data_IF_893073756145
#
_entry.id   IF_893073756145
#
_cell.length_a   1.000
_cell.length_b   1.000
_cell.length_c   1.000
_cell.angle_alpha   90.00
_cell.angle_beta   90.00
_cell.angle_gamma   90.00
#
_symmetry.space_group_name_H-M   'P 1'
#
loop_
_entity.id
_entity.type
_entity.pdbx_description
1 polymer ?
#
# COMPACT_ATOMS: atom_id res chain seq x y z
N UNK A 1 4.48 24.01 -28.35
CA UNK A 1 5.07 22.21 -28.79
C UNK A 1 3.14 21.50 -28.00
N UNK A 2 2.68 20.96 -29.07
CA UNK A 2 0.94 20.39 -28.56
C UNK A 2 1.70 19.15 -27.92
N UNK A 3 1.18 18.95 -26.56
CA UNK A 3 1.34 17.42 -26.38
C UNK A 3 0.39 16.70 -26.99
N UNK A 4 1.02 15.05 -26.44
CA UNK A 4 -0.01 14.19 -26.79
C UNK A 4 -1.10 14.23 -25.67
N UNK A 5 -1.99 13.70 -26.12
CA UNK A 5 -3.90 13.76 -25.45
C UNK A 5 -3.49 12.90 -24.03
N UNK A 6 -2.38 11.59 -24.54
CA UNK A 6 -2.44 10.51 -23.23
C UNK A 6 -0.81 10.83 -22.87
N UNK A 7 -0.14 12.07 -22.92
CA UNK A 7 0.72 12.26 -21.99
C UNK A 7 0.36 12.92 -20.41
N UNK A 8 1.30 11.90 -19.63
CA UNK A 8 0.84 12.14 -17.73
C UNK A 8 2.40 12.74 -18.12
N UNK A 9 1.71 13.75 -16.76
CA UNK A 9 2.71 14.93 -16.34
C UNK A 9 2.43 14.40 -14.74
N UNK A 10 3.72 14.00 -14.10
CA UNK A 10 3.78 13.62 -12.50
C UNK A 10 4.68 15.03 -11.97
N UNK A 11 4.78 15.98 -10.66
CA UNK A 11 5.74 16.80 -10.57
C UNK A 11 6.14 15.73 -9.07
N UNK A 12 7.17 16.69 -8.55
CA UNK A 12 7.53 16.37 -7.66
C UNK A 12 7.55 17.14 -6.42
N UNK A 13 6.90 16.59 -5.60
CA UNK A 13 6.34 17.55 -4.32
C UNK A 13 6.54 17.52 -2.90
N UNK A 14 7.24 17.33 -2.26
CA UNK A 14 7.59 17.50 -0.93
C UNK A 14 6.74 17.44 0.16
N UNK A 15 6.23 18.89 0.28
CA UNK A 15 5.19 19.03 1.21
C UNK A 15 4.59 20.01 0.76
N UNK A 16 2.95 20.50 1.84
CA UNK A 16 2.23 21.23 1.37
C UNK A 16 0.66 21.08 0.24
N UNK A 17 -0.24 21.99 0.48
CA UNK A 17 -1.11 21.28 -0.10
C UNK A 17 -1.46 20.84 -1.91
N UNK A 18 -1.05 19.25 -1.87
CA UNK A 18 -1.28 18.71 -3.09
C UNK A 18 -2.36 18.91 -4.52
N UNK A 19 -3.34 19.12 -4.07
CA UNK A 19 -4.43 19.81 -4.56
C UNK A 19 -4.05 21.62 -5.48
N UNK A 20 -3.49 21.84 -4.77
CA UNK A 20 -2.96 23.01 -5.60
C UNK A 20 -2.51 22.28 -6.91
N UNK A 21 -1.64 21.73 -6.92
CA UNK A 21 -1.03 20.90 -8.49
C UNK A 21 -1.74 19.71 -8.99
N UNK A 22 -2.77 19.31 -8.17
CA UNK A 22 -2.97 18.10 -8.74
C UNK A 22 -4.59 18.91 -9.40
N UNK A 23 -4.64 19.42 -10.74
CA UNK A 23 -5.90 19.31 -11.31
C UNK A 23 -5.75 19.56 -12.99
N UNK A 24 -7.41 19.93 -13.38
CA UNK A 24 -7.39 20.05 -14.92
C UNK A 24 -6.74 20.55 -15.73
N UNK A 25 -5.50 21.86 -14.99
CA UNK A 25 -5.11 22.62 -15.99
C UNK A 25 -3.41 22.57 -15.56
N UNK A 26 -3.32 21.78 -14.46
CA UNK A 26 -1.85 21.84 -14.24
C UNK A 26 -0.96 19.96 -14.41
N UNK A 27 -0.75 19.14 -13.46
CA UNK A 27 -0.42 18.20 -13.25
C UNK A 27 -1.63 17.51 -13.08
N UNK A 28 -1.02 15.63 -13.94
CA UNK A 28 -2.19 14.75 -13.78
C UNK A 28 -1.78 13.71 -11.67
N UNK A 29 -0.53 14.35 -11.46
CA UNK A 29 0.03 13.85 -10.05
C UNK A 29 0.89 14.37 -9.27
N UNK A 30 0.91 14.27 -7.98
CA UNK A 30 2.57 14.75 -8.00
C UNK A 30 2.76 13.58 -6.78
N UNK A 31 3.88 13.98 -6.06
CA UNK A 31 4.38 12.41 -5.16
C UNK A 31 3.90 12.52 -3.92
N UNK A 32 3.45 11.61 -3.21
CA UNK A 32 3.05 11.53 -1.94
C UNK A 32 4.04 11.45 -0.91
N UNK A 33 4.81 12.46 -0.14
CA UNK A 33 5.72 12.03 0.62
C UNK A 33 5.43 11.78 1.84
N UNK A 34 3.54 12.53 2.05
CA UNK A 34 3.58 12.11 3.16
C UNK A 34 2.60 10.93 3.83
N UNK A 35 2.48 10.53 2.85
CA UNK A 35 2.16 8.97 2.88
C UNK A 35 3.25 8.06 2.91
N UNK A 36 4.53 8.14 1.79
CA UNK A 36 5.36 7.71 2.49
C UNK A 36 6.49 7.85 3.89
N UNK A 37 6.24 8.97 4.50
CA UNK A 37 6.59 9.11 6.27
C UNK A 37 5.27 8.33 6.96
N UNK A 38 4.71 8.43 6.63
CA UNK A 38 3.38 7.54 7.31
C UNK A 38 3.77 5.99 7.54
N UNK A 39 3.58 5.81 6.28
CA UNK A 39 4.07 3.97 6.08
C UNK A 39 5.04 4.21 6.71
N UNK A 40 6.49 3.87 7.14
CA UNK A 40 7.58 3.67 7.49
C UNK A 40 7.36 4.20 9.13
N UNK A 41 7.23 5.47 9.46
CA UNK A 41 7.02 5.96 10.77
C UNK A 41 6.02 5.03 11.61
N UNK A 42 4.84 4.66 11.01
CA UNK A 42 3.50 3.95 11.77
C UNK A 42 4.04 2.84 11.93
N UNK A 43 4.87 2.33 10.54
CA UNK A 43 5.16 0.54 11.81
C UNK A 43 5.90 1.13 12.70
N UNK A 44 7.16 1.40 12.60
CA UNK A 44 8.15 1.44 13.54
C UNK A 44 7.71 1.87 14.51
N UNK A 45 6.49 3.23 15.00
CA UNK A 45 6.29 3.26 15.83
C UNK A 45 4.48 1.93 16.01
N UNK A 46 4.62 1.31 15.63
CA UNK A 46 2.77 0.65 15.92
C UNK A 46 2.48 1.60 15.97
N UNK A 47 2.46 2.04 15.04
CA UNK A 47 1.01 3.56 15.03
C UNK A 47 0.37 3.74 13.70
N UNK A 48 -0.79 3.07 13.73
CA UNK A 48 -1.80 3.15 11.97
C UNK A 48 -2.52 3.80 12.19
N UNK A 49 -2.52 4.81 13.22
CA UNK A 49 -3.77 6.29 13.35
C UNK A 49 -2.92 7.16 12.59
N UNK A 50 -1.82 7.40 12.55
CA UNK A 50 -0.83 8.12 11.66
C UNK A 50 -1.08 8.01 9.81
N UNK A 51 -1.52 6.60 9.62
CA UNK A 51 -1.29 6.33 8.28
C UNK A 51 -2.86 6.90 7.74
N UNK A 52 -3.76 6.60 8.57
CA UNK A 52 -5.28 6.84 8.48
C UNK A 52 -5.45 7.89 8.24
N UNK A 53 -5.13 8.66 9.36
CA UNK A 53 -5.11 10.38 9.24
C UNK A 53 -4.65 10.90 8.09
N UNK A 54 -3.46 10.43 7.19
CA UNK A 54 -3.14 10.85 6.21
C UNK A 54 -3.74 10.71 4.94
N UNK A 55 -4.34 9.30 5.16
CA UNK A 55 -4.68 9.23 3.84
C UNK A 55 -6.58 9.81 3.84
N UNK A 56 -7.06 10.12 5.04
CA UNK A 56 -7.81 10.90 5.83
C UNK A 56 -8.04 12.09 5.00
N UNK A 57 -6.98 12.88 5.48
CA UNK A 57 -6.42 14.04 5.31
C UNK A 57 -6.34 14.27 3.58
N UNK A 58 -6.07 13.55 2.64
CA UNK A 58 -5.50 13.75 1.75
C UNK A 58 -7.04 12.94 0.54
N UNK A 59 -8.09 12.93 1.21
CA UNK A 59 -9.04 11.93 0.12
C UNK A 59 -9.47 12.90 -0.86
N UNK A 60 -9.52 14.14 -0.73
CA UNK A 60 -10.08 14.55 -2.15
C UNK A 60 -8.83 14.90 -3.69
N UNK A 61 -7.74 14.16 -3.51
CA UNK A 61 -6.95 13.98 -4.20
C UNK A 61 -6.08 12.53 -4.46
N UNK A 62 -6.44 11.99 -3.22
CA UNK A 62 -5.07 10.44 -2.88
C UNK A 62 -5.16 9.74 -3.57
N UNK A 63 -6.09 9.47 -4.87
CA UNK A 63 -6.23 8.66 -5.85
C UNK A 63 -5.33 9.19 -7.43
N UNK A 64 -5.18 10.26 -7.01
CA UNK A 64 -4.54 10.74 -8.02
C UNK A 64 -2.44 11.17 -8.12
N UNK A 65 -2.49 10.71 -6.85
CA UNK A 65 -1.17 10.66 -5.90
C UNK A 65 -0.31 9.72 -6.27
N UNK A 66 0.68 9.76 -7.19
CA UNK A 66 1.98 8.85 -7.16
C UNK A 66 2.60 8.64 -5.70
N UNK A 67 2.29 7.17 -5.68
CA UNK A 67 2.56 6.91 -4.08
C UNK A 67 4.12 5.71 -3.88
N UNK A 68 4.46 5.94 -3.04
CA UNK A 68 6.13 5.38 -3.28
C UNK A 68 6.20 5.01 -1.63
N UNK A 69 7.40 3.91 -1.05
CA UNK A 69 7.93 3.63 0.02
C UNK A 69 9.57 3.78 0.02
N UNK A 70 9.94 3.96 -1.00
CA UNK A 70 11.36 4.70 -0.94
C UNK A 70 11.50 5.38 -2.81
N UNK A 71 12.16 5.63 -2.75
CA UNK A 71 12.87 6.71 -4.42
C UNK A 71 14.46 6.81 -4.37
N UNK A 72 15.17 7.53 -5.05
CA UNK A 72 16.28 7.88 -5.43
C UNK A 72 16.80 9.06 -4.12
N UNK A 73 15.85 9.28 -3.72
CA UNK A 73 16.43 10.53 -2.57
C UNK A 73 15.82 10.22 -0.99
N UNK A 74 15.32 9.36 -1.27
CA UNK A 74 14.95 8.71 0.71
C UNK A 74 15.69 7.18 0.53
N UNK A 75 15.98 7.00 1.76
CA UNK A 75 16.91 6.08 2.15
C UNK A 75 15.85 4.63 1.48
N UNK A 76 16.58 3.92 1.10
CA UNK A 76 15.77 2.38 1.17
C UNK A 76 14.48 1.90 2.43
N UNK A 77 13.70 1.48 1.84
CA UNK A 77 12.31 1.35 2.65
C UNK A 77 12.62 -0.10 3.85
N UNK A 78 13.53 -1.07 3.40
CA UNK A 78 14.35 -1.86 3.80
C UNK A 78 15.11 -1.37 5.20
N UNK A 79 15.79 -0.08 5.21
CA UNK A 79 16.54 0.22 5.81
C UNK A 79 16.08 1.28 6.47
N UNK A 80 14.81 1.75 6.66
CA UNK A 80 13.98 2.41 7.39
C UNK A 80 13.38 1.56 8.26
N UNK A 81 12.57 0.63 7.75
CA UNK A 81 12.29 -0.07 9.03
C UNK A 81 12.95 -0.77 10.02
N UNK A 82 12.65 -0.50 11.43
CA UNK A 82 13.13 -1.52 12.81
C UNK A 82 12.52 -2.87 12.43
N UNK A 83 11.86 -3.62 12.41
CA UNK A 83 11.39 -5.01 11.90
C UNK A 83 11.49 -5.46 10.63
N UNK A 84 12.29 -5.98 9.84
CA UNK A 84 12.28 -6.29 8.90
C UNK A 84 10.82 -6.60 8.05
N UNK A 85 10.35 -7.90 8.93
CA UNK A 85 9.27 -8.20 8.44
C UNK A 85 8.13 -7.55 8.16
N UNK A 86 8.20 -6.13 8.44
CA UNK A 86 7.33 -5.09 8.22
C UNK A 86 7.20 -4.61 6.93
N UNK A 87 8.65 -4.86 6.21
CA UNK A 87 8.17 -4.62 4.52
C UNK A 87 6.82 -4.81 4.10
N UNK A 88 6.09 -6.38 4.24
CA UNK A 88 4.83 -7.38 4.10
C UNK A 88 3.52 -6.42 4.46
N UNK A 89 3.61 -5.87 5.49
CA UNK A 89 1.77 -4.72 5.82
C UNK A 89 2.56 -3.47 5.26
N UNK A 90 3.96 -2.99 4.68
CA UNK A 90 3.63 -1.87 4.28
C UNK A 90 3.41 -2.16 2.65
N UNK A 91 3.85 -2.88 2.04
CA UNK A 91 3.60 -3.09 0.49
C UNK A 91 2.46 -3.62 0.53
N UNK A 92 1.52 -4.44 1.10
CA UNK A 92 -0.10 -4.12 1.01
C UNK A 92 -0.76 -3.32 1.20
N UNK A 93 -0.57 -2.16 2.32
CA UNK A 93 -0.88 -0.72 2.13
C UNK A 93 -0.31 0.36 1.05
N UNK A 94 0.99 0.25 0.31
CA UNK A 94 0.98 0.49 -1.04
C UNK A 94 0.18 0.47 -2.11
N UNK A 95 -0.09 -0.70 -2.06
CA UNK A 95 -0.69 -1.66 -2.81
C UNK A 95 -2.30 -1.34 -3.25
N UNK A 96 -2.56 -1.07 -1.44
CA UNK A 96 -4.54 -1.12 -1.46
C UNK A 96 -4.77 0.08 -1.05
N UNK A 97 -4.14 1.03 -0.46
CA UNK A 97 -4.66 2.69 -0.52
C UNK A 97 -4.71 3.31 -1.49
N UNK A 98 -5.55 4.57 -1.74
CA UNK A 98 -5.65 4.99 -2.26
C UNK A 98 -4.17 5.76 -2.95
N UNK A 99 -4.46 5.91 -4.55
CA UNK A 99 -3.05 6.42 -5.18
C UNK A 99 -2.83 5.54 -5.86
N UNK A 100 -1.40 5.57 -6.73
CA UNK A 100 -0.54 5.35 -8.06
C UNK A 100 0.77 4.71 -6.84
N UNK A 101 0.39 3.06 -6.78
CA UNK A 101 1.42 2.30 -6.20
C UNK A 101 2.77 2.42 -7.01
N UNK A 102 4.08 2.80 -6.89
CA UNK A 102 5.46 2.67 -7.29
C UNK A 102 6.26 1.69 -6.57
N UNK A 103 6.90 0.83 -7.22
CA UNK A 103 8.22 0.13 -6.26
C UNK A 103 9.53 0.79 -7.17
N UNK A 104 10.68 1.51 -6.36
CA UNK A 104 12.03 1.73 -6.86
C UNK A 104 12.48 0.56 -7.40
N UNK A 105 13.25 0.93 -7.77
CA UNK A 105 14.18 -0.59 -8.41
C UNK A 105 15.03 -1.19 -7.58
N UNK A 106 15.08 -2.14 -7.51
CA UNK A 106 15.36 -2.57 -6.08
C UNK A 106 14.76 -3.31 -5.44
N UNK A 107 14.29 -2.24 -4.92
CA UNK A 107 12.97 -2.13 -3.42
C UNK A 107 12.18 -3.51 -3.50
N UNK A 108 11.97 -4.45 -4.61
CA UNK A 108 11.61 -5.41 -4.50
C UNK A 108 12.08 -6.95 -4.33
N UNK A 109 13.99 -6.68 -4.18
CA UNK A 109 14.45 -7.45 -3.32
C UNK A 109 14.88 -7.15 -2.32
N UNK A 110 14.17 -6.12 -1.60
CA UNK A 110 14.25 -5.71 -0.18
C UNK A 110 16.13 -5.05 0.16
N UNK A 111 16.38 -4.81 -1.18
CA UNK A 111 17.72 -3.97 -0.63
C UNK A 111 17.61 -2.94 -0.10
N UNK A 112 18.98 -3.00 1.24
CA UNK A 112 18.91 -1.73 1.97
C UNK A 112 20.06 -0.94 1.11
N UNK A 113 19.99 0.61 1.52
CA UNK A 113 20.47 1.71 1.25
C UNK A 113 20.20 2.71 2.02
N UNK A 114 21.23 3.23 2.98
CA UNK A 114 21.03 5.07 3.37
C UNK A 114 21.87 5.78 3.03
N UNK A 115 21.60 6.77 2.65
CA UNK A 115 22.67 8.60 2.61
C UNK A 115 23.43 8.35 3.56
N UNK A 116 24.88 9.04 3.43
CA UNK A 116 25.76 9.24 4.12
C UNK A 116 25.69 10.66 3.91
N UNK A 117 26.88 11.63 5.07
CA UNK A 117 26.45 12.85 4.71
C UNK A 117 27.54 13.09 3.62
N UNK A 118 28.38 12.15 2.80
CA UNK A 118 29.10 12.72 1.89
C UNK A 118 28.89 11.68 0.23
N UNK A 119 28.11 10.47 0.46
CA UNK A 119 27.48 10.21 -0.75
C UNK A 119 26.02 9.65 -0.55
N UNK A 120 25.19 9.13 -1.34
CA UNK A 120 23.97 8.60 -2.04
C UNK A 120 23.75 8.14 -2.70
N UNK A 121 25.10 7.26 -3.14
CA UNK A 121 25.53 6.29 -4.20
C UNK A 121 24.19 4.74 -3.46
N UNK A 122 24.49 4.42 -2.08
CA UNK A 122 23.89 3.46 -1.56
C UNK A 122 22.63 3.44 -2.19
N UNK A 123 21.60 4.81 -2.20
CA UNK A 123 20.31 4.60 -3.02
C UNK A 123 19.88 4.51 -4.37
N UNK A 124 21.54 4.38 -5.04
CA UNK A 124 21.50 4.33 -6.99
C UNK A 124 22.71 3.28 -6.89
N UNK A 125 22.33 2.06 -6.44
CA UNK A 125 23.33 0.89 -7.13
C UNK A 125 23.10 0.39 -8.20
N UNK A 126 23.77 0.08 -8.77
CA UNK A 126 24.04 -0.33 -10.04
C UNK A 126 23.74 -1.91 -10.30
N UNK A 127 22.53 -2.46 -10.69
CA UNK A 127 22.18 -3.44 -10.39
C UNK A 127 22.02 -4.54 -11.99
N UNK A 128 22.94 -5.66 -11.39
CA UNK A 128 22.62 -6.73 -12.66
C UNK A 128 21.52 -7.46 -12.21
N UNK A 129 20.56 -7.78 -13.11
CA UNK A 129 19.42 -8.87 -13.44
C UNK A 129 19.46 -9.91 -13.15
N UNK A 130 20.68 -10.58 -13.48
CA UNK A 130 20.88 -11.62 -12.87
C UNK A 130 21.72 -12.25 -11.83
N UNK A 131 22.03 -11.13 -11.36
CA UNK A 131 22.37 -11.23 -9.86
C UNK A 131 21.19 -11.05 -8.79
N UNK A 132 20.39 -10.54 -9.16
CA UNK A 132 19.40 -9.98 -8.44
C UNK A 132 18.09 -11.09 -8.63
N UNK A 133 18.27 -12.05 -9.72
CA UNK A 133 17.51 -13.39 -9.94
C UNK A 133 17.77 -14.18 -8.74
N UNK A 134 18.94 -14.40 -8.22
CA UNK A 134 19.60 -14.58 -7.31
C UNK A 134 18.87 -14.61 -5.56
N UNK A 135 18.60 -13.41 -5.96
CA UNK A 135 18.01 -12.84 -4.60
C UNK A 135 16.06 -12.62 -4.75
N UNK A 136 15.71 -13.21 -5.56
CA UNK A 136 14.74 -13.41 -5.22
C UNK A 136 13.83 -14.38 -4.19
N UNK A 137 12.64 -13.90 -3.40
CA UNK A 137 12.32 -14.39 -1.96
C UNK A 137 10.83 -14.12 -1.88
N UNK A 138 10.58 -14.47 -0.50
CA UNK A 138 9.19 -14.06 0.08
C UNK A 138 9.09 -12.49 -0.33
N UNK A 139 9.47 -11.93 -0.25
CA UNK A 139 9.21 -10.02 -0.56
C UNK A 139 8.68 -9.95 -1.80
N UNK A 140 9.72 -10.57 -2.85
CA UNK A 140 9.67 -10.30 -4.16
C UNK A 140 8.12 -11.13 -4.73
N UNK A 141 7.90 -12.37 -4.58
CA UNK A 141 6.55 -13.00 -4.54
C UNK A 141 5.48 -12.27 -4.08
N UNK A 142 5.40 -11.40 -3.04
CA UNK A 142 4.52 -10.50 -2.52
C UNK A 142 4.25 -9.74 -3.10
N UNK A 143 5.30 -8.85 -3.58
CA UNK A 143 4.90 -7.44 -4.05
C UNK A 143 4.26 -7.84 -5.52
N UNK A 144 4.84 -8.81 -6.18
CA UNK A 144 4.52 -9.83 -7.61
C UNK A 144 3.01 -10.06 -7.60
N UNK A 145 2.24 -10.66 -6.31
CA UNK A 145 1.13 -10.72 -5.88
C UNK A 145 0.12 -10.13 -5.51
N UNK A 146 0.86 -8.77 -5.25
CA UNK A 146 0.00 -7.62 -4.56
C UNK A 146 0.01 -6.59 -6.22
N UNK A 147 1.17 -6.57 -6.43
CA UNK A 147 0.52 -6.09 -7.98
C UNK A 147 -0.27 -6.58 -8.95
N UNK A 148 -0.34 -8.28 -9.08
CA UNK A 148 -1.42 -8.23 -10.15
C UNK A 148 -2.68 -8.34 -8.99
N UNK A 149 -2.73 -8.24 -8.03
CA UNK A 149 -4.63 -7.77 -7.03
C UNK A 149 -4.94 -6.58 -7.53
N UNK A 150 -3.85 -5.70 -7.68
CA UNK A 150 -3.92 -4.00 -7.38
C UNK A 150 -4.40 -4.35 -9.00
N UNK A 151 -3.82 -4.38 -10.01
CA UNK A 151 -3.82 -4.31 -11.71
C UNK A 151 -5.69 -4.97 -12.21
N UNK A 152 -6.07 -6.11 -11.08
CA UNK A 152 -6.97 -7.16 -11.37
C UNK A 152 -8.28 -6.61 -10.62
N UNK A 153 -8.20 -5.70 -10.03
CA UNK A 153 -9.03 -5.16 -9.18
C UNK A 153 -9.13 -3.28 -9.27
N UNK A 154 -10.23 -3.33 -10.07
CA UNK A 154 -10.21 -1.43 -10.21
C UNK A 154 -10.97 -1.05 -9.41
N UNK A 155 -11.60 -1.97 -8.15
CA UNK A 155 -12.01 -1.37 -6.62
C UNK A 155 -10.78 -0.73 -6.11
N UNK A 156 -9.52 -1.09 -6.57
CA UNK A 156 -8.22 -0.32 -5.71
C UNK A 156 -7.73 0.85 -7.16
N UNK A 157 -8.16 1.14 -8.16
CA UNK A 157 -7.79 2.51 -8.51
C UNK A 157 -9.24 3.21 -8.55
N UNK A 158 -10.27 2.97 -8.73
CA UNK A 158 -11.30 4.14 -8.19
C UNK A 158 -12.07 4.15 -7.39
N UNK A 159 -12.13 2.40 -6.44
CA UNK A 159 -12.95 2.14 -5.48
C UNK A 159 -12.79 3.66 -4.33
N UNK A 160 -13.90 3.84 -3.38
CA UNK A 160 -14.42 4.50 -2.68
C UNK A 160 -13.54 4.11 -1.19
N UNK A 161 -12.59 4.85 -0.46
CA UNK A 161 -12.36 4.26 0.62
C UNK A 161 -12.95 4.56 1.82
N UNK A 162 -13.10 3.45 2.87
CA UNK A 162 -13.68 3.21 3.42
C UNK A 162 -13.09 2.34 4.87
N UNK A 163 -12.53 3.12 5.79
CA UNK A 163 -12.27 2.98 7.67
C UNK A 163 -13.11 1.98 7.66
N UNK A 164 -12.53 0.91 8.43
CA UNK A 164 -13.39 -0.34 8.99
C UNK A 164 -13.39 -0.64 10.51
N UNK A 165 -11.68 -0.86 10.69
CA UNK A 165 -10.88 -1.35 12.19
C UNK A 165 -10.08 -0.31 11.93
N UNK A 166 -9.75 0.50 12.96
CA UNK A 166 -8.24 0.64 13.66
C UNK A 166 -8.07 0.82 14.81
N UNK A 167 -6.79 0.29 15.14
CA UNK A 167 -5.78 0.19 16.62
C UNK A 167 -4.92 0.60 16.37
N UNK A 168 -4.26 1.01 17.06
CA UNK A 168 -2.23 1.37 16.82
C UNK A 168 -1.48 0.25 15.78
N UNK A 169 -2.21 -1.12 16.07
CA UNK A 169 -0.91 -2.03 15.43
C UNK A 169 -2.16 -3.28 14.52
N UNK A 170 -3.49 -2.91 14.30
CA UNK A 170 -4.39 -3.25 13.32
C UNK A 170 -5.10 -1.94 12.48
N UNK A 171 -4.87 -2.68 11.25
CA UNK A 171 -5.79 -1.54 10.34
C UNK A 171 -6.27 -2.65 9.50
N UNK A 172 -7.47 -2.06 9.02
CA UNK A 172 -8.40 -2.69 7.91
C UNK A 172 -9.26 -1.72 6.89
N UNK A 173 -9.45 -1.49 6.15
CA UNK A 173 -10.59 -0.81 5.03
C UNK A 173 -10.63 -1.41 3.74
N UNK A 174 -11.81 -1.04 3.22
CA UNK A 174 -12.34 -1.59 2.09
C UNK A 174 -12.32 -0.37 1.07
N UNK A 175 -12.28 -0.76 -0.26
CA UNK A 175 -12.44 -0.44 -1.65
C UNK A 175 -13.16 -0.50 -2.30
N UNK A 176 -14.59 0.50 -2.19
CA UNK A 176 -16.09 -0.07 -2.39
C UNK A 176 -15.67 0.36 -4.02
N UNK A 177 -16.49 -1.13 -4.74
CA UNK A 177 -16.73 -0.52 -5.95
C UNK A 177 -18.67 -0.16 -6.43
N UNK A 178 -19.70 -0.88 -6.86
CA UNK A 178 -20.26 -0.69 -7.15
C UNK A 178 -21.02 -2.19 -6.36
N UNK A 179 -20.60 -3.16 -7.01
CA UNK A 179 -21.17 -4.15 -6.48
C UNK A 179 -20.44 -5.73 -5.65
N UNK A 180 -18.74 -4.81 -5.51
CA UNK A 180 -17.77 -5.90 -5.02
C UNK A 180 -17.03 -4.66 -3.65
N UNK A 181 -16.20 -5.11 -2.86
CA UNK A 181 -15.40 -4.17 -2.04
C UNK A 181 -14.00 -5.48 -1.88
N UNK A 182 -12.88 -4.77 -1.96
CA UNK A 182 -11.78 -5.35 -1.73
C UNK A 182 -11.85 -4.74 -0.15
N UNK A 183 -11.56 -5.99 0.57
CA UNK A 183 -10.89 -5.57 2.06
C UNK A 183 -9.20 -5.90 2.14
N UNK A 184 -9.12 -4.78 2.70
CA UNK A 184 -7.38 -4.83 2.63
C UNK A 184 -7.26 -4.33 4.47
N UNK A 185 -6.65 -5.92 5.19
CA UNK A 185 -6.15 -5.83 6.70
C UNK A 185 -4.80 -6.23 7.04
N UNK A 186 -4.30 -5.01 7.85
CA UNK A 186 -2.75 -5.93 8.06
C UNK A 186 -2.41 -5.26 9.64
N UNK A 187 -1.94 -5.93 9.92
CA UNK A 187 -0.94 -6.28 11.60
C UNK A 187 -0.10 -6.12 11.67
N UNK A 188 0.77 -5.04 12.04
CA UNK A 188 1.99 -4.76 12.67
C UNK A 188 2.33 -5.30 13.92
N UNK A 189 2.14 -5.96 14.39
CA UNK A 189 2.47 -6.61 16.01
C UNK A 189 3.35 -7.96 15.68
N UNK A 190 3.95 -8.33 16.94
CA UNK A 190 4.86 -9.38 16.66
C UNK A 190 3.67 -10.86 17.32
N UNK A 191 2.79 -10.27 17.04
CA UNK A 191 1.45 -11.58 17.23
C UNK A 191 0.53 -11.49 16.49
N UNK A 192 0.08 -12.64 16.24
CA UNK A 192 -1.17 -12.85 15.71
C UNK A 192 -2.61 -11.86 16.67
N UNK A 193 -3.06 -11.47 15.28
CA UNK A 193 -4.21 -10.63 15.91
C UNK A 193 -5.98 -11.26 15.28
N UNK A 194 -6.68 -11.40 16.36
CA UNK A 194 -7.58 -12.06 16.08
C UNK A 194 -8.66 -10.88 16.08
N UNK A 195 -9.30 -10.90 14.57
CA UNK A 195 -10.39 -9.27 14.19
C UNK A 195 -11.81 -9.90 13.90
N UNK A 196 -12.35 -9.01 14.47
CA UNK A 196 -13.95 -9.12 13.70
C UNK A 196 -14.13 -7.66 13.13
N UNK A 197 -13.92 -7.69 11.94
CA UNK A 197 -14.15 -6.19 11.06
C UNK A 197 -15.79 -6.23 10.63
N UNK A 198 -16.12 -5.17 10.72
CA UNK A 198 -17.58 -4.81 10.20
C UNK A 198 -17.71 -4.56 8.46
N UNK A 199 -17.92 -5.29 8.03
CA UNK A 199 -18.20 -5.14 6.56
C UNK A 199 -19.75 -4.36 6.24
N UNK A 200 -19.75 -3.26 5.64
CA UNK A 200 -20.81 -2.26 5.51
C UNK A 200 -21.29 -2.82 4.31
N UNK A 201 -21.40 -3.91 3.73
CA UNK A 201 -21.61 -4.27 2.14
C UNK A 201 -22.32 -5.71 1.98
N UNK A 202 -23.36 -5.99 1.42
CA UNK A 202 -24.37 -6.95 1.51
C UNK A 202 -23.43 -8.02 0.91
N UNK A 203 -22.10 -9.11 1.85
CA UNK A 203 -21.72 -10.36 1.10
C UNK A 203 -21.61 -11.33 1.82
N UNK A 204 -21.81 -12.28 1.58
CA UNK A 204 -22.08 -13.64 2.72
C UNK A 204 -21.07 -14.41 2.46
N UNK A 205 -19.86 -13.95 1.59
CA UNK A 205 -18.09 -14.50 1.91
C UNK A 205 -17.31 -13.81 1.36
N UNK A 206 -16.21 -13.84 1.82
CA UNK A 206 -15.25 -13.24 1.52
C UNK A 206 -13.99 -14.04 1.06
N UNK A 207 -13.34 -13.76 0.16
CA UNK A 207 -12.04 -14.81 -0.60
C UNK A 207 -11.33 -13.95 -0.81
N UNK A 208 -10.30 -14.84 0.19
CA UNK A 208 -8.58 -14.08 0.23
C UNK A 208 -7.86 -14.37 -1.41
N UNK A 209 -7.43 -13.10 -1.76
CA UNK A 209 -6.89 -13.04 -2.76
C UNK A 209 -5.01 -13.29 -2.46
N UNK A 210 -4.78 -12.74 -1.67
CA UNK A 210 -2.97 -13.22 -0.99
C UNK A 210 -2.90 -15.14 -1.35
N UNK A 211 -4.15 -16.12 -1.19
CA UNK A 211 -4.20 -17.24 -0.74
C UNK A 211 -5.51 -17.41 -1.43
N UNK A 212 -5.10 -18.12 -2.89
CA UNK A 212 -6.59 -18.66 -3.81
C UNK A 212 -6.91 -20.05 -3.36
N UNK A 213 -6.00 -20.33 -2.65
CA UNK A 213 -6.25 -21.65 -2.44
C UNK A 213 -7.38 -21.90 -0.95
N UNK A 214 -7.04 -21.14 -0.23
CA UNK A 214 -7.32 -21.03 1.01
C UNK A 214 -8.86 -21.27 1.16
N UNK A 215 -10.05 -21.43 1.37
CA UNK A 215 -11.57 -21.85 1.64
C UNK A 215 -11.98 -20.11 2.10
N UNK A 216 -12.98 -20.08 1.25
CA UNK A 216 -13.92 -18.21 1.57
C UNK A 216 -14.24 -18.15 3.11
N UNK A 217 -14.25 -17.39 3.51
CA UNK A 217 -14.82 -17.05 4.88
C UNK A 217 -15.97 -16.31 4.78
N UNK A 218 -16.88 -17.48 5.72
CA UNK A 218 -18.24 -16.56 5.89
C UNK A 218 -17.96 -14.78 6.32
N UNK A 219 -19.55 -14.11 5.75
CA UNK A 219 -19.57 -13.12 6.57
C UNK A 219 -20.78 -13.34 7.48
N UNK A 220 -20.65 -13.16 8.50
CA UNK A 220 -21.94 -13.19 10.24
C UNK A 220 -22.03 -12.39 10.34
N UNK A 221 -23.42 -11.94 10.23
CA UNK A 221 -24.18 -11.11 10.81
C UNK A 221 -23.45 -9.10 10.85
N UNK A 222 -23.36 -9.29 9.37
CA UNK A 222 -22.25 -8.17 8.89
C UNK A 222 -20.81 -8.21 9.35
N UNK A 223 -20.33 -8.72 9.82
CA UNK A 223 -19.34 -9.03 10.09
C UNK A 223 -18.04 -10.49 9.30
N UNK A 224 -16.72 -9.72 9.26
CA UNK A 224 -15.80 -10.67 8.60
C UNK A 224 -14.86 -11.04 10.39
N UNK A 225 -14.82 -12.31 10.47
CA UNK A 225 -14.00 -12.90 11.59
C UNK A 225 -12.50 -13.49 11.05
N UNK A 226 -11.35 -12.77 10.92
CA UNK A 226 -9.90 -13.42 10.43
C UNK A 226 -8.96 -13.41 11.54
N UNK A 227 -8.03 -13.88 11.50
CA UNK A 227 -6.80 -14.10 11.82
C UNK A 227 -5.81 -13.52 11.36
N UNK A 228 -4.97 -12.38 11.62
CA UNK A 228 -4.49 -11.84 11.20
C UNK A 228 -2.64 -12.43 11.46
N UNK A 229 -2.02 -12.88 10.59
CA UNK A 229 0.25 -13.44 11.44
C UNK A 229 0.50 -11.95 12.19
N UNK A 230 1.47 -12.46 12.42
CA UNK A 230 2.24 -10.99 13.08
C UNK A 230 2.79 -10.95 11.62
N UNK A 231 3.32 -9.25 11.64
CA UNK A 231 3.81 -8.72 10.71
C UNK A 231 3.48 -9.10 9.27
N UNK A 232 1.98 -8.95 9.46
CA UNK A 232 1.88 -9.51 7.58
C UNK A 232 -0.14 -9.10 7.75
N UNK A 233 -0.89 -9.67 6.74
CA UNK A 233 -2.25 -9.04 6.34
C UNK A 233 -3.00 -9.81 5.50
N UNK A 234 -4.17 -9.49 5.30
CA UNK A 234 -4.59 -10.37 4.39
C UNK A 234 -5.47 -9.68 3.52
N UNK A 235 -6.03 -9.79 2.06
CA UNK A 235 -6.77 -8.87 1.30
C UNK A 235 -7.88 -9.87 0.46
N UNK A 236 -9.23 -9.47 1.00
CA UNK A 236 -10.42 -10.12 0.66
C UNK A 236 -11.16 -9.25 -0.21
N UNK A 237 -11.73 -10.32 -1.29
CA UNK A 237 -12.81 -9.85 -2.39
C UNK A 237 -14.25 -10.20 -1.91
N UNK A 238 -14.73 -9.41 -1.49
CA UNK A 238 -16.05 -9.27 -1.13
C UNK A 238 -17.37 -9.00 -2.48
N UNK A 239 -18.35 -9.74 -2.69
CA UNK A 239 -18.73 -9.17 -3.74
C UNK A 239 -20.09 -9.60 -3.08
N UNK A 240 -21.37 -8.69 -3.29
CA UNK A 240 -22.81 -8.70 -3.42
C UNK A 240 -23.38 -10.42 -3.43
N UNK A 241 -23.92 -10.54 -2.90
CA UNK A 241 -24.78 -11.97 -2.47
C UNK A 241 -26.12 -12.20 -3.42
#
# INVERSE_FOLDING_TARGET
>A
ASMKEDFWLMGEVIHGEYGRWVNGEMLHSVTNYELHKALYSGHNDHNYFEIAHNVKRLESVGRALYTFTDNHDEDRIASKLREPDHLFPVYQLLFTLPGIPSVYYGSEWGIQGARTRESDEALRPALSLKDMEQKTGPITDHIAALARIHRDNSELHDGTYKELLLTNRQYAFGRLGENTMILSAVNNDSQPAALSIPVPFPASQAINLLDAEAPSIPVENGRLSVTLPPSGGAIFKLREA
#
